data_IF_221285332715
#
_entry.id   IF_221285332715
#
_cell.length_a   1.000
_cell.length_b   1.000
_cell.length_c   1.000
_cell.angle_alpha   90.00
_cell.angle_beta   90.00
_cell.angle_gamma   90.00
#
_symmetry.space_group_name_H-M   'P 1'
#
loop_
_entity.id
_entity.type
_entity.pdbx_description
1 polymer ?
#
# COMPACT_ATOMS: atom_id res chain seq x y z
N UNK A 1 -25.65 14.75 2.75
CA UNK A 1 -25.65 14.78 4.38
C UNK A 1 -25.80 13.09 4.81
N UNK A 2 -26.14 12.08 4.78
CA UNK A 2 -26.29 10.84 5.19
C UNK A 2 -25.16 9.93 4.38
N UNK A 3 -25.20 10.30 3.01
CA UNK A 3 -24.00 9.63 2.59
C UNK A 3 -22.73 10.28 2.45
N UNK A 4 -22.63 10.78 3.01
CA UNK A 4 -20.97 11.93 3.68
C UNK A 4 -20.21 11.58 4.69
N UNK A 5 -21.19 10.81 5.43
CA UNK A 5 -21.00 10.36 6.88
C UNK A 5 -20.92 8.80 7.11
N UNK A 6 -20.96 8.56 5.68
CA UNK A 6 -20.31 6.69 5.49
C UNK A 6 -22.06 6.19 5.67
N UNK A 7 -23.25 6.33 5.79
CA UNK A 7 -24.28 5.86 5.65
C UNK A 7 -24.36 4.91 4.52
N UNK A 8 -24.62 3.75 4.45
CA UNK A 8 -23.94 2.78 3.22
C UNK A 8 -25.10 2.22 2.66
N UNK A 9 -26.16 1.90 3.65
CA UNK A 9 -27.97 1.81 3.37
C UNK A 9 -28.61 2.79 4.15
N UNK A 10 -29.69 3.16 3.50
CA UNK A 10 -31.01 3.90 4.40
C UNK A 10 -32.32 3.35 4.06
N UNK A 11 -33.16 3.45 5.10
CA UNK A 11 -34.55 2.76 5.24
C UNK A 11 -35.48 4.03 5.13
N UNK A 12 -36.25 3.79 4.26
CA UNK A 12 -37.64 4.82 4.76
C UNK A 12 -38.68 4.28 5.57
N UNK A 13 -39.51 5.41 6.48
CA UNK A 13 -40.29 5.41 7.20
C UNK A 13 -41.77 5.60 6.26
N UNK A 14 -42.73 4.22 6.32
CA UNK A 14 -42.71 3.48 7.36
C UNK A 14 -42.08 2.05 6.74
N UNK A 15 -41.67 1.45 7.31
CA UNK A 15 -40.50 0.45 6.93
C UNK A 15 -41.11 -1.00 8.08
N UNK A 16 -41.22 -2.11 7.15
CA UNK A 16 -41.27 -3.24 8.27
C UNK A 16 -40.16 -3.86 8.35
N UNK A 17 -39.82 -4.85 9.93
CA UNK A 17 -38.96 -5.80 9.99
C UNK A 17 -37.87 -6.84 8.64
N UNK A 18 -39.23 -7.19 7.87
CA UNK A 18 -38.49 -7.70 6.62
C UNK A 18 -38.05 -6.40 5.41
N UNK A 19 -38.48 -5.64 5.83
CA UNK A 19 -37.38 -4.50 4.86
C UNK A 19 -36.22 -4.11 5.40
N UNK A 20 -35.84 -4.43 6.84
CA UNK A 20 -34.48 -4.64 7.18
C UNK A 20 -33.67 -5.25 6.79
N UNK A 21 -33.77 -6.36 6.81
CA UNK A 21 -32.74 -7.24 6.27
C UNK A 21 -32.00 -7.51 5.03
N UNK A 22 -32.73 -6.66 3.54
CA UNK A 22 -31.95 -6.49 2.30
C UNK A 22 -31.49 -5.35 2.73
N UNK A 23 -31.43 -4.39 3.56
CA UNK A 23 -30.88 -2.90 3.65
C UNK A 23 -29.87 -3.11 4.35
N UNK A 24 -29.77 -3.89 5.25
CA UNK A 24 -27.84 -4.57 6.17
C UNK A 24 -27.43 -5.05 5.35
N UNK A 25 -27.72 -6.26 4.46
CA UNK A 25 -26.86 -6.82 3.66
C UNK A 25 -26.62 -5.93 2.54
N UNK A 26 -27.36 -4.88 1.99
CA UNK A 26 -26.80 -4.05 1.14
C UNK A 26 -25.35 -3.46 1.87
N UNK A 27 -26.08 -2.92 2.91
CA UNK A 27 -24.76 -2.00 3.91
C UNK A 27 -23.46 -2.88 4.43
N UNK A 28 -23.60 -4.10 4.66
CA UNK A 28 -22.57 -4.76 4.83
C UNK A 28 -21.94 -4.97 3.61
N UNK A 29 -22.36 -5.43 1.99
CA UNK A 29 -21.45 -5.96 1.02
C UNK A 29 -21.26 -4.61 0.89
N UNK A 30 -21.37 -3.19 0.50
CA UNK A 30 -20.49 -1.93 0.67
C UNK A 30 -19.56 -1.61 1.50
N UNK A 31 -20.01 -1.85 2.42
CA UNK A 31 -18.61 -2.06 3.39
C UNK A 31 -17.49 -2.50 3.33
N UNK A 32 -17.78 -4.29 2.66
CA UNK A 32 -16.55 -4.77 2.53
C UNK A 32 -16.20 -5.03 1.15
N UNK A 33 -16.48 -4.19 0.01
CA UNK A 33 -16.11 -3.36 -1.09
C UNK A 33 -14.98 -2.19 -0.71
N UNK A 34 -15.78 -1.16 -0.01
CA UNK A 34 -15.12 -0.35 0.50
C UNK A 34 -13.81 -0.17 1.53
N UNK A 35 -13.96 -1.29 1.94
CA UNK A 35 -12.63 -1.93 3.20
C UNK A 35 -11.43 -2.19 2.22
N UNK A 36 -12.00 -3.35 0.87
CA UNK A 36 -11.13 -4.29 0.37
C UNK A 36 -10.56 -3.02 -0.72
N UNK A 37 -11.34 -1.80 -1.36
CA UNK A 37 -10.72 -1.12 -1.81
C UNK A 37 -9.83 -0.20 -0.73
N UNK A 38 -9.88 0.58 -0.25
CA UNK A 38 -9.32 0.84 0.29
C UNK A 38 -7.69 -0.13 1.35
N UNK A 39 -8.12 -0.96 1.25
CA UNK A 39 -6.74 -2.03 1.48
C UNK A 39 -5.96 -1.98 0.04
N UNK A 40 -6.33 -2.16 -0.95
CA UNK A 40 -5.90 -2.03 -1.92
C UNK A 40 -5.05 -0.73 -2.73
N UNK A 41 -5.73 0.70 -2.54
CA UNK A 41 -5.05 1.76 -2.23
C UNK A 41 -3.89 1.67 -1.70
N UNK A 42 -3.87 1.57 -0.16
CA UNK A 42 -2.96 1.71 0.60
C UNK A 42 -1.31 0.39 0.42
N UNK A 43 -2.07 -0.59 -0.40
CA UNK A 43 -0.92 -1.57 -0.94
C UNK A 43 -0.26 -0.89 -1.94
N UNK A 44 -1.15 -0.21 -2.93
CA UNK A 44 -0.31 0.66 -3.98
C UNK A 44 0.79 1.74 -3.22
N UNK A 45 0.41 2.39 -2.49
CA UNK A 45 0.51 3.30 -2.08
C UNK A 45 2.41 3.07 -1.48
N UNK A 46 2.13 1.44 -0.05
CA UNK A 46 3.05 0.66 -0.22
C UNK A 46 3.96 0.53 -1.12
N UNK A 47 3.99 0.44 -2.08
CA UNK A 47 4.78 -0.66 -3.33
C UNK A 47 5.01 0.57 -3.80
N UNK A 48 4.52 2.00 -3.95
CA UNK A 48 5.06 2.88 -4.68
C UNK A 48 5.72 3.47 -3.90
N UNK A 49 5.81 3.88 -2.39
CA UNK A 49 6.97 4.42 -1.56
C UNK A 49 8.19 3.57 -1.17
N UNK A 50 8.20 2.16 -1.60
CA UNK A 50 9.36 1.44 -1.23
C UNK A 50 10.07 1.36 -2.93
N UNK A 51 9.32 1.31 -3.61
CA UNK A 51 9.67 1.89 -5.75
C UNK A 51 10.65 3.08 -5.37
N UNK A 52 10.51 4.33 -4.84
CA UNK A 52 11.05 5.91 -4.43
C UNK A 52 11.91 5.16 -3.59
N UNK A 53 11.88 4.25 -2.88
CA UNK A 53 13.37 4.26 -1.80
C UNK A 53 14.15 3.34 -2.57
N UNK A 54 13.96 2.45 -3.00
CA UNK A 54 14.80 1.72 -4.10
C UNK A 54 16.00 2.43 -5.42
N UNK A 55 14.67 3.58 -6.18
CA UNK A 55 15.35 4.17 -7.01
C UNK A 55 16.54 4.66 -6.31
N UNK A 56 16.11 5.88 -5.29
CA UNK A 56 17.32 6.39 -4.54
C UNK A 56 18.34 6.05 -3.85
N UNK A 57 18.27 3.86 -3.47
CA UNK A 57 19.16 3.43 -3.11
C UNK A 57 20.29 3.21 -3.94
N UNK A 58 19.13 3.00 -5.07
CA UNK A 58 20.10 2.81 -6.61
C UNK A 58 21.04 3.96 -7.52
N UNK A 59 20.27 5.18 -7.06
CA UNK A 59 21.26 6.21 -7.09
C UNK A 59 22.44 6.81 -6.04
N UNK A 60 22.60 6.52 -4.99
CA UNK A 60 23.63 6.83 -3.89
C UNK A 60 24.66 6.08 -4.41
N UNK A 61 24.13 4.56 -4.56
CA UNK A 61 25.11 3.79 -5.30
C UNK A 61 25.80 3.64 -6.43
N UNK A 62 25.20 4.29 -7.35
CA UNK A 62 25.85 4.81 -9.29
C UNK A 62 26.97 6.03 -8.52
N UNK A 63 26.52 6.87 -7.47
CA UNK A 63 26.93 8.02 -7.50
C UNK A 63 28.39 7.41 -6.52
N UNK A 64 28.03 7.06 -5.47
CA UNK A 64 29.13 6.36 -4.31
C UNK A 64 30.36 5.71 -4.47
N UNK A 65 29.27 4.40 -5.49
CA UNK A 65 30.53 3.79 -5.46
C UNK A 65 30.64 2.77 -7.40
N UNK A 66 30.50 3.90 -8.14
CA UNK A 66 30.32 4.10 -9.48
C UNK A 66 30.09 2.55 -10.34
N UNK A 67 28.92 2.41 -9.29
CA UNK A 67 28.10 0.84 -10.44
C UNK A 67 27.28 1.18 -11.23
N UNK A 68 27.18 0.74 -11.75
CA UNK A 68 25.90 0.72 -13.18
C UNK A 68 24.71 1.12 -12.45
N UNK A 69 23.72 1.29 -13.09
CA UNK A 69 22.02 1.30 -12.29
C UNK A 69 21.90 -0.30 -12.52
N UNK A 70 22.00 -1.44 -13.63
CA UNK A 70 21.39 -2.81 -13.26
C UNK A 70 22.65 -3.32 -12.36
N UNK A 71 23.88 -2.79 -12.06
CA UNK A 71 24.47 -3.63 -11.13
C UNK A 71 23.85 -3.30 -9.76
N UNK A 72 23.94 -1.97 -9.55
CA UNK A 72 23.01 -1.65 -8.11
C UNK A 72 21.93 -1.60 -7.93
N UNK A 73 20.82 -2.39 -8.66
CA UNK A 73 19.92 -3.23 -8.56
C UNK A 73 19.96 -4.88 -8.39
N UNK A 74 21.29 -5.46 -8.43
CA UNK A 74 21.98 -6.66 -8.69
C UNK A 74 22.13 -6.55 -7.00
N UNK A 75 23.31 -5.47 -7.09
CA UNK A 75 23.31 -5.33 -5.53
C UNK A 75 22.63 -5.62 -4.07
N UNK A 76 21.49 -4.82 -4.30
CA UNK A 76 20.40 -4.58 -3.63
C UNK A 76 19.49 -5.81 -3.08
N UNK A 77 19.16 -6.27 -4.49
CA UNK A 77 18.13 -7.43 -4.33
C UNK A 77 19.44 -8.66 -3.74
N UNK A 78 20.43 -9.01 -4.28
CA UNK A 78 21.40 -9.67 -3.48
C UNK A 78 21.56 -9.39 -1.83
N UNK A 79 21.56 -8.53 -1.43
CA UNK A 79 21.75 -7.65 -0.22
C UNK A 79 20.71 -8.08 0.60
N UNK A 80 19.60 -8.29 0.01
CA UNK A 80 17.82 -8.53 0.82
C UNK A 80 18.38 -10.04 0.47
N UNK A 81 18.19 -11.21 -0.02
CA UNK A 81 18.45 -12.22 0.13
C UNK A 81 19.76 -12.85 0.83
N UNK A 82 21.00 -12.33 1.04
CA UNK A 82 21.74 -12.50 1.63
C UNK A 82 21.77 -12.04 3.36
N UNK A 83 21.38 -11.29 3.83
CA UNK A 83 20.65 -10.43 4.90
C UNK A 83 18.82 -11.17 4.90
N UNK A 84 18.63 -11.83 4.25
CA UNK A 84 16.81 -11.72 4.09
C UNK A 84 16.18 -10.64 4.93
N UNK A 85 16.14 -9.67 4.26
CA UNK A 85 15.51 -8.26 4.41
C UNK A 85 15.32 -8.13 2.96
N UNK A 86 14.03 -7.23 3.51
CA UNK A 86 12.90 -6.66 2.60
C UNK A 86 13.67 -5.95 1.98
N UNK A 87 13.38 -5.81 0.73
CA UNK A 87 14.21 -4.58 -0.74
C UNK A 87 13.85 -3.01 0.02
N UNK A 88 13.11 -3.19 0.89
CA UNK A 88 12.47 -1.94 1.29
C UNK A 88 13.95 -1.40 2.12
N UNK A 89 13.91 -2.40 3.46
CA UNK A 89 14.92 -2.20 4.46
C UNK A 89 16.30 -2.14 3.87
N UNK A 90 16.61 -2.93 3.02
CA UNK A 90 17.71 -2.28 2.51
C UNK A 90 18.16 -1.22 1.53
N UNK A 91 17.07 -0.77 1.26
CA UNK A 91 17.36 0.32 0.49
C UNK A 91 17.52 1.61 1.79
N UNK A 92 16.75 1.54 2.85
CA UNK A 92 16.55 2.38 3.61
C UNK A 92 18.03 2.14 4.43
N UNK A 93 18.83 1.24 4.55
CA UNK A 93 19.94 1.22 5.19
C UNK A 93 20.87 2.05 4.57
N UNK A 94 20.91 1.55 2.70
CA UNK A 94 21.65 1.99 1.80
C UNK A 94 21.58 3.80 2.24
N UNK A 95 20.23 4.34 2.29
CA UNK A 95 19.91 5.70 2.32
C UNK A 95 20.50 6.49 3.81
N UNK A 96 20.60 5.78 4.53
CA UNK A 96 21.23 5.91 6.52
C UNK A 96 22.56 5.96 6.41
N UNK A 97 23.41 5.00 5.40
CA UNK A 97 24.60 4.66 5.30
C UNK A 97 25.60 5.73 4.87
N UNK A 98 25.08 6.33 3.77
CA UNK A 98 25.51 6.79 2.24
C UNK A 98 25.46 8.90 3.16
N UNK A 99 24.42 9.02 4.05
CA UNK A 99 23.74 10.68 4.21
C UNK A 99 24.97 10.53 5.77
#
# INVERSE_FOLDING_TARGET
RARDAGAMAYVVKPFTPADLIPALEIALSRHEEIKALESEVSDLQEQFATRKLVERAKSLLTTKMGLTEPEAFRWIQKTSMDRRLSMREVAETIINQVN
#
